data_IF_348449320657
#
_entry.id   IF_348449320657
#
_cell.length_a   1.000
_cell.length_b   1.000
_cell.length_c   1.000
_cell.angle_alpha   90.00
_cell.angle_beta   90.00
_cell.angle_gamma   90.00
#
_symmetry.space_group_name_H-M   'P 1'
#
loop_
_entity.id
_entity.type
_entity.pdbx_description
1 polymer ?
#
# COMPACT_ATOMS: atom_id res chain seq x y z
N UNK A 1 30.16 -17.11 -5.24
CA UNK A 1 29.84 -16.29 -4.46
C UNK A 1 27.70 -16.44 -4.78
N UNK A 2 26.91 -17.94 -4.11
CA UNK A 2 25.67 -17.44 -4.14
C UNK A 2 25.39 -16.61 -4.79
N UNK A 3 24.44 -16.36 -6.20
CA UNK A 3 23.77 -15.19 -6.35
C UNK A 3 22.41 -15.43 -5.42
N UNK A 4 22.64 -14.26 -4.55
CA UNK A 4 21.15 -14.09 -3.48
C UNK A 4 19.85 -13.74 -4.64
N UNK A 5 18.96 -14.40 -4.14
CA UNK A 5 18.02 -14.37 -4.97
C UNK A 5 17.22 -12.67 -5.04
N UNK A 6 16.52 -12.41 -5.29
CA UNK A 6 16.13 -10.99 -5.20
C UNK A 6 14.57 -11.40 -5.17
N UNK A 7 13.82 -11.09 -3.46
CA UNK A 7 12.18 -11.60 -3.10
C UNK A 7 11.36 -10.96 -4.21
N UNK A 8 10.64 -11.84 -4.82
CA UNK A 8 9.69 -11.40 -5.51
C UNK A 8 8.40 -11.18 -5.08
N UNK A 9 7.88 -9.84 -5.32
CA UNK A 9 7.12 -9.29 -4.78
C UNK A 9 6.05 -8.79 -5.82
N UNK A 10 4.44 -9.08 -5.20
CA UNK A 10 3.07 -8.18 -5.92
C UNK A 10 2.86 -7.36 -4.90
N UNK A 11 2.36 -6.25 -5.97
CA UNK A 11 1.74 -5.14 -5.13
C UNK A 11 0.48 -4.81 -5.95
N UNK A 12 -0.95 -5.08 -5.38
CA UNK A 12 -2.04 -4.55 -5.69
C UNK A 12 -2.59 -2.78 -4.69
N UNK A 13 -2.54 -2.15 -6.29
CA UNK A 13 -3.22 -1.12 -5.48
C UNK A 13 -4.27 -0.43 -5.61
N UNK A 14 -5.40 0.45 -5.03
CA UNK A 14 -6.75 0.59 -5.44
C UNK A 14 -6.84 1.64 -6.19
N UNK A 15 -5.76 2.57 -5.73
CA UNK A 15 -5.79 4.32 -6.13
C UNK A 15 -4.22 4.50 -7.42
N UNK A 16 -4.09 5.16 -8.32
CA UNK A 16 -3.24 5.73 -9.16
C UNK A 16 -2.08 6.38 -8.11
N UNK A 17 -2.56 7.19 -7.12
CA UNK A 17 -1.45 8.16 -6.03
C UNK A 17 -0.41 6.50 -5.65
N UNK A 18 -1.46 5.39 -4.99
CA UNK A 18 -0.25 4.52 -4.60
C UNK A 18 0.28 3.60 -5.52
N UNK A 19 0.19 3.73 -6.94
CA UNK A 19 0.62 2.90 -7.56
C UNK A 19 1.59 3.94 -8.37
N UNK A 20 1.77 4.99 -8.49
CA UNK A 20 2.84 5.87 -8.52
C UNK A 20 4.54 5.79 -7.55
N UNK A 21 3.44 5.78 -5.97
CA UNK A 21 4.30 5.58 -5.03
C UNK A 21 4.75 4.33 -5.43
N UNK A 22 4.37 3.33 -5.56
CA UNK A 22 4.75 1.31 -5.43
C UNK A 22 5.92 1.58 -7.01
N UNK A 23 5.88 2.60 -7.83
CA UNK A 23 6.64 2.38 -9.17
C UNK A 23 7.97 2.89 -8.53
N UNK A 24 7.70 4.34 -7.81
CA UNK A 24 9.08 4.72 -7.35
C UNK A 24 9.85 4.02 -6.38
N UNK A 25 9.04 3.20 -5.21
CA UNK A 25 9.46 2.20 -4.32
C UNK A 25 10.35 0.75 -5.21
N UNK A 26 9.57 0.79 -6.48
CA UNK A 26 10.19 -0.70 -7.17
C UNK A 26 11.67 0.23 -8.07
N UNK A 27 11.58 1.18 -8.36
CA UNK A 27 13.03 1.98 -9.04
C UNK A 27 13.92 2.20 -7.87
N UNK A 28 13.40 2.14 -6.95
CA UNK A 28 14.46 2.66 -6.12
C UNK A 28 15.47 1.81 -5.22
N UNK A 29 14.45 0.70 -5.30
CA UNK A 29 14.90 -0.99 -4.97
C UNK A 29 14.85 -1.58 -5.42
N UNK A 30 15.01 -1.54 -6.66
CA UNK A 30 15.39 -2.51 -8.27
C UNK A 30 14.73 -3.77 -7.50
N UNK A 31 14.05 -3.97 -8.71
CA UNK A 31 12.98 -5.15 -8.84
C UNK A 31 12.81 -6.13 -7.82
N UNK A 32 12.52 -5.23 -6.55
CA UNK A 32 11.98 -6.11 -5.45
C UNK A 32 9.88 -6.26 -5.55
N UNK A 33 9.67 -5.38 -6.45
CA UNK A 33 8.10 -5.30 -6.40
C UNK A 33 7.51 -5.39 -7.72
N UNK A 34 6.57 -5.99 -8.29
CA UNK A 34 5.52 -6.30 -9.39
C UNK A 34 5.07 -5.25 -9.12
N UNK A 35 3.74 -4.18 -9.53
CA UNK A 35 3.13 -3.99 -9.81
C UNK A 35 1.73 -3.85 -10.42
N UNK A 36 0.49 -4.29 -9.87
CA UNK A 36 -0.67 -4.24 -10.45
C UNK A 36 -1.48 -3.07 -10.69
N UNK A 37 -1.93 -2.98 -11.83
CA UNK A 37 -3.25 -1.76 -11.85
C UNK A 37 -3.98 -1.61 -10.95
N UNK A 38 -4.51 -0.80 -10.67
CA UNK A 38 -5.75 -0.45 -9.76
C UNK A 38 -7.07 -1.06 -10.56
N UNK A 39 -7.69 -1.67 -9.14
CA UNK A 39 -9.14 -2.78 -9.98
C UNK A 39 -9.98 -2.52 -8.89
N UNK A 40 -11.04 -2.75 -9.37
CA UNK A 40 -12.32 -3.04 -8.31
C UNK A 40 -12.30 -4.02 -7.87
N UNK A 41 -12.25 -3.94 -6.58
CA UNK A 41 -12.56 -5.27 -5.68
C UNK A 41 -11.41 -6.08 -5.52
N UNK A 42 -10.15 -5.24 -4.92
CA UNK A 42 -8.74 -5.46 -5.16
C UNK A 42 -8.11 -6.67 -4.55
N UNK A 43 -9.05 -7.61 -3.51
CA UNK A 43 -8.48 -9.06 -3.12
C UNK A 43 -9.12 -9.68 -3.69
N UNK A 44 -10.41 -9.35 -4.58
CA UNK A 44 -10.83 -10.84 -5.59
C UNK A 44 -10.15 -10.71 -6.61
N UNK A 45 -9.54 -9.56 -6.94
CA UNK A 45 -8.88 -9.73 -8.53
C UNK A 45 -7.63 -10.51 -7.82
N UNK A 46 -7.04 -10.34 -7.23
CA UNK A 46 -5.73 -11.27 -6.76
C UNK A 46 -5.94 -12.43 -6.48
N UNK A 47 -7.09 -12.74 -5.54
CA UNK A 47 -7.37 -14.64 -5.90
C UNK A 47 -7.48 -15.01 -7.25
N UNK A 48 -8.62 -14.22 -7.93
CA UNK A 48 -9.05 -14.84 -9.24
C UNK A 48 -7.72 -14.88 -10.03
N UNK A 49 -6.84 -14.09 -9.75
CA UNK A 49 -5.04 -14.31 -10.41
C UNK A 49 -4.50 -15.19 -10.70
N UNK A 50 -4.19 -15.32 -9.31
CA UNK A 50 -3.92 -16.48 -8.37
C UNK A 50 -4.38 -17.64 -8.72
N UNK A 51 -5.48 -18.03 -8.84
CA UNK A 51 -6.06 -18.97 -9.42
C UNK A 51 -6.37 -19.39 -10.57
N UNK A 52 -6.24 -18.51 -11.21
CA UNK A 52 -7.26 -18.38 -13.04
C UNK A 52 -5.48 -18.16 -13.93
N UNK A 53 -5.03 -16.69 -13.76
CA UNK A 53 -3.98 -16.78 -14.50
C UNK A 53 -3.23 -17.52 -14.44
N UNK A 54 -2.18 -17.76 -15.66
CA UNK A 54 -0.83 -19.40 -15.71
C UNK A 54 0.04 -18.42 -15.21
N UNK A 55 -0.18 -17.30 -15.48
CA UNK A 55 1.56 -16.48 -14.71
C UNK A 55 1.65 -16.57 -13.74
N UNK A 56 0.52 -15.67 -12.62
CA UNK A 56 0.37 -15.79 -11.50
C UNK A 56 0.47 -16.96 -10.62
N UNK A 57 0.17 -17.87 -11.16
CA UNK A 57 0.05 -19.26 -10.89
C UNK A 57 1.09 -20.19 -10.50
N UNK A 58 1.96 -20.18 -12.01
CA UNK A 58 3.21 -20.42 -11.95
C UNK A 58 4.25 -19.70 -11.01
N UNK A 59 3.78 -18.48 -10.78
CA UNK A 59 4.80 -17.87 -9.63
C UNK A 59 4.93 -18.00 -8.20
N UNK A 60 3.46 -18.97 -8.08
CA UNK A 60 3.00 -18.70 -6.73
C UNK A 60 4.06 -19.40 -5.97
N UNK A 61 4.89 -20.10 -6.02
CA UNK A 61 5.96 -21.09 -5.32
C UNK A 61 7.13 -20.19 -5.21
N UNK A 62 7.37 -19.41 -5.97
CA UNK A 62 8.52 -18.12 -5.83
C UNK A 62 8.19 -17.12 -5.03
N UNK A 63 6.32 -16.22 -5.20
CA UNK A 63 6.34 -15.59 -4.79
C UNK A 63 6.81 -15.50 -3.20
N UNK A 64 7.47 -14.21 -2.45
CA UNK A 64 7.86 -14.01 -1.26
C UNK A 64 6.61 -13.47 -0.32
N UNK A 65 6.16 -12.16 -1.09
CA UNK A 65 5.01 -11.38 -0.52
C UNK A 65 4.00 -10.73 -1.42
N UNK A 66 2.86 -11.01 -1.17
CA UNK A 66 1.66 -10.15 -1.36
C UNK A 66 1.40 -8.74 -0.38
N UNK A 67 1.06 -7.66 -0.83
CA UNK A 67 1.23 -6.21 -0.95
C UNK A 67 -0.57 -5.86 -1.23
N UNK A 68 -1.40 -5.30 -0.63
CA UNK A 68 -2.85 -4.90 -0.66
C UNK A 68 -2.45 -3.43 0.10
N UNK A 69 -2.52 -2.26 -1.31
CA UNK A 69 -2.23 -0.79 -0.80
C UNK A 69 -3.43 0.06 -0.90
N UNK A 70 -4.15 0.15 -0.06
CA UNK A 70 -6.12 0.18 -0.06
C UNK A 70 -6.25 1.41 1.10
N UNK A 71 -7.33 2.13 0.99
CA UNK A 71 -8.00 2.91 1.71
C UNK A 71 -8.77 2.11 2.35
N UNK A 72 -9.02 2.80 3.68
CA UNK A 72 -10.33 1.96 4.44
C UNK A 72 -11.01 3.02 5.06
N UNK A 73 -12.33 2.94 4.44
CA UNK A 73 -13.09 3.60 4.52
C UNK A 73 -14.46 3.30 5.76
N UNK A 74 -14.95 3.68 6.31
CA UNK A 74 -15.54 3.48 7.35
C UNK A 74 -17.21 2.47 7.00
N UNK A 75 -17.44 2.37 5.60
CA UNK A 75 -18.48 1.28 5.09
C UNK A 75 -17.65 -0.24 4.87
N UNK A 76 -16.84 -0.66 4.80
CA UNK A 76 -15.56 -1.67 4.73
C UNK A 76 -15.43 -2.74 5.74
N UNK A 77 -16.70 -2.64 6.80
CA UNK A 77 -16.67 -2.94 7.97
C UNK A 77 -17.08 -4.74 7.81
N UNK A 78 -18.11 -4.91 6.80
CA UNK A 78 -18.80 -6.07 6.07
C UNK A 78 -18.48 -6.93 5.67
N UNK A 79 -17.09 -6.53 5.14
CA UNK A 79 -16.19 -7.39 4.08
C UNK A 79 -15.03 -8.07 4.53
N UNK A 80 -14.72 -7.56 6.37
CA UNK A 80 -13.25 -8.05 6.66
C UNK A 80 -13.45 -9.80 6.53
N UNK A 81 -14.26 -10.66 6.62
CA UNK A 81 -14.45 -12.03 7.29
C UNK A 81 -13.80 -12.33 5.52
N UNK A 82 -14.45 -11.41 4.60
CA UNK A 82 -14.21 -11.84 3.26
C UNK A 82 -12.98 -11.45 2.83
N UNK A 83 -12.21 -10.64 3.28
CA UNK A 83 -10.83 -10.31 3.05
C UNK A 83 -10.06 -11.34 3.57
N UNK A 84 -10.16 -11.52 5.09
CA UNK A 84 -9.67 -12.86 5.82
C UNK A 84 -9.61 -14.05 4.94
N UNK A 85 -10.56 -14.22 4.70
CA UNK A 85 -10.88 -15.28 3.88
C UNK A 85 -10.04 -15.59 2.53
N UNK A 86 -9.90 -14.54 1.84
CA UNK A 86 -9.08 -14.24 0.74
C UNK A 86 -7.75 -14.30 1.04
N UNK A 87 -7.13 -13.55 2.14
CA UNK A 87 -6.00 -13.53 2.68
C UNK A 87 -4.82 -15.09 2.90
N UNK A 88 -6.10 -15.66 3.93
CA UNK A 88 -5.96 -16.68 4.31
C UNK A 88 -4.99 -18.06 3.13
N UNK A 89 -5.97 -18.17 2.00
CA UNK A 89 -5.93 -18.73 0.81
C UNK A 89 -5.04 -18.41 0.18
N UNK A 90 -4.57 -16.85 -0.14
CA UNK A 90 -2.96 -16.38 -0.63
C UNK A 90 -2.10 -16.89 0.00
N UNK A 91 -2.21 -16.57 1.40
CA UNK A 91 -1.10 -17.41 1.99
C UNK A 91 -0.53 -18.51 1.99
N UNK A 92 -1.51 -19.66 1.28
CA UNK A 92 -1.35 -21.08 1.68
C UNK A 92 -0.90 -21.48 0.57
N UNK A 93 -1.02 -20.80 -0.67
CA UNK A 93 -0.44 -20.32 -2.15
C UNK A 93 1.14 -21.28 -2.41
N UNK A 94 2.35 -21.03 -1.48
CA UNK A 94 3.33 -21.64 -0.98
C UNK A 94 3.31 -22.47 0.16
N UNK A 95 3.98 -23.32 0.27
CA UNK A 95 3.79 -24.30 1.62
C UNK A 95 4.58 -24.36 2.70
N UNK A 96 6.26 -23.86 2.09
CA UNK A 96 7.37 -23.55 2.54
C UNK A 96 8.39 -22.61 2.31
N UNK A 97 8.50 -21.51 2.81
CA UNK A 97 7.59 -20.93 4.08
C UNK A 97 6.24 -20.26 3.03
N UNK A 98 5.31 -20.41 4.06
CA UNK A 98 4.25 -19.53 3.24
C UNK A 98 3.96 -18.38 2.84
N UNK A 99 3.37 -17.78 1.40
CA UNK A 99 3.87 -16.21 1.35
C UNK A 99 3.30 -15.35 2.41
N UNK A 100 3.87 -14.07 2.29
CA UNK A 100 3.98 -13.38 3.25
C UNK A 100 2.65 -12.18 3.10
N UNK A 101 1.60 -11.52 3.50
CA UNK A 101 0.58 -11.26 2.73
C UNK A 101 0.45 -10.14 3.74
N UNK A 102 1.20 -8.36 3.28
CA UNK A 102 0.72 -7.79 4.15
C UNK A 102 -0.61 -6.43 3.64
N UNK A 103 -1.06 -6.39 4.24
CA UNK A 103 -2.45 -5.01 4.38
C UNK A 103 -1.20 -3.49 4.59
N UNK A 104 -1.10 -2.90 3.58
CA UNK A 104 -0.86 -1.65 3.46
C UNK A 104 -1.87 -0.38 3.98
N UNK A 105 -2.75 -0.49 4.75
CA UNK A 105 -3.85 0.73 4.76
C UNK A 105 -3.72 1.84 5.12
N UNK A 106 -4.03 2.51 4.67
CA UNK A 106 -4.28 4.17 4.71
C UNK A 106 -5.84 4.31 5.66
N UNK A 107 -6.00 5.43 6.31
CA UNK A 107 -7.00 5.56 7.17
C UNK A 107 -7.34 6.89 6.18
N UNK A 108 -8.94 6.71 5.85
CA UNK A 108 -9.72 7.88 4.78
C UNK A 108 -8.86 8.12 3.59
N UNK A 109 -7.43 8.28 3.30
CA UNK A 109 -6.64 8.52 2.17
C UNK A 109 -5.27 8.40 2.42
N UNK A 110 -4.83 8.29 1.07
CA UNK A 110 -3.28 7.98 0.79
C UNK A 110 -2.92 9.31 1.11
N UNK A 111 -3.60 10.29 0.84
CA UNK A 111 -2.55 11.78 1.01
C UNK A 111 -2.41 12.33 2.27
N UNK A 112 -2.76 11.22 3.80
CA UNK A 112 -2.69 11.53 4.87
C UNK A 112 -1.32 10.81 5.30
N UNK A 113 -1.16 9.07 4.58
CA UNK A 113 0.43 8.87 4.76
C UNK A 113 1.26 9.55 3.90
N UNK A 114 1.13 10.51 2.77
CA UNK A 114 1.64 11.11 2.05
C UNK A 114 2.26 12.73 2.59
N UNK A 115 1.33 13.35 3.53
CA UNK A 115 1.89 14.16 4.34
C UNK A 115 2.86 13.57 5.62
N UNK A 116 2.76 12.41 5.88
CA UNK A 116 3.58 12.47 7.30
C UNK A 116 5.17 12.48 6.30
N UNK A 117 5.18 12.15 4.94
CA UNK A 117 6.49 12.49 4.34
C UNK A 117 7.49 13.79 4.86
N UNK A 118 6.59 14.81 5.15
CA UNK A 118 7.11 16.15 5.33
C UNK A 118 7.07 16.35 7.31
N UNK A 119 5.94 16.01 7.61
CA UNK A 119 5.30 16.21 9.12
C UNK A 119 4.91 15.33 10.32
N UNK A 120 4.78 15.60 11.32
CA UNK A 120 3.97 15.16 12.34
C UNK A 120 2.83 15.28 12.56
N UNK A 121 1.86 14.47 12.21
CA UNK A 121 0.18 15.28 12.29
C UNK A 121 -0.33 13.98 12.48
N UNK A 122 -1.84 14.48 12.99
CA UNK A 122 -2.67 13.42 13.51
C UNK A 122 -4.15 14.24 13.34
N UNK A 123 -4.79 14.62 12.11
CA UNK A 123 -5.70 15.07 11.86
C UNK A 123 -6.59 14.33 11.45
N UNK A 124 -8.03 14.82 12.08
CA UNK A 124 -9.22 14.43 11.65
C UNK A 124 -9.61 13.83 9.99
N UNK A 125 -10.14 12.38 9.93
CA UNK A 125 -10.51 12.24 8.37
C UNK A 125 -11.64 11.51 8.63
N UNK A 126 -12.66 11.77 8.93
CA UNK A 126 -14.06 11.90 9.27
C UNK A 126 -14.86 11.88 7.75
N UNK A 127 -14.56 13.40 7.69
CA UNK A 127 -15.43 13.78 6.65
C UNK A 127 -14.90 14.23 5.06
N UNK A 128 -15.90 14.54 4.31
CA UNK A 128 -14.95 15.12 2.82
C UNK A 128 -14.38 16.20 2.91
N UNK A 129 -14.50 17.00 3.80
CA UNK A 129 -14.19 18.37 4.30
C UNK A 129 -12.95 17.95 5.06
N UNK A 130 -13.18 17.15 5.90
CA UNK A 130 -11.27 16.97 6.20
C UNK A 130 -10.35 16.40 5.29
N UNK A 131 -10.54 15.41 4.75
CA UNK A 131 -9.90 14.49 3.62
C UNK A 131 -9.25 16.18 2.69
N UNK A 132 -10.17 16.60 2.07
CA UNK A 132 -9.79 18.06 1.41
C UNK A 132 -8.90 19.07 2.60
N UNK A 133 -9.15 19.01 3.51
CA UNK A 133 -8.09 19.39 4.16
C UNK A 133 -6.60 19.08 4.18
N UNK A 134 -6.89 17.92 4.19
CA UNK A 134 -5.82 17.21 4.59
C UNK A 134 -4.45 17.38 2.54
N UNK A 135 -5.29 17.16 1.52
CA UNK A 135 -4.71 17.36 0.35
C UNK A 135 -4.49 18.93 0.46
N UNK A 136 -5.23 20.14 1.19
CA UNK A 136 -4.59 21.50 0.88
C UNK A 136 -2.95 21.43 1.68
N UNK A 137 -3.23 21.08 2.76
CA UNK A 137 -1.96 20.40 3.74
C UNK A 137 -0.84 19.81 3.35
N UNK A 138 -0.81 18.97 2.25
CA UNK A 138 -0.24 18.53 1.35
C UNK A 138 0.35 19.38 0.12
N UNK A 139 -0.81 20.26 -0.38
CA UNK A 139 -0.14 20.95 -1.31
C UNK A 139 0.45 22.17 -0.64
N UNK A 140 0.37 22.27 0.66
CA UNK A 140 1.50 23.16 1.21
C UNK A 140 2.87 22.87 1.23
N UNK A 141 3.20 21.68 1.44
CA UNK A 141 4.31 20.80 1.61
C UNK A 141 4.83 20.36 0.33
N UNK A 142 3.85 19.72 -1.18
CA UNK A 142 4.41 19.54 -2.27
C UNK A 142 3.57 20.57 -3.39
N UNK A 143 4.01 21.84 -3.04
CA UNK A 143 3.29 22.63 -4.28
C UNK A 143 2.91 21.95 -5.72
N UNK A 144 1.67 22.08 -6.35
CA UNK A 144 1.64 21.44 -7.32
C UNK A 144 1.03 19.92 -6.92
N UNK A 145 0.76 18.94 -5.92
CA UNK A 145 0.50 18.03 -6.22
C UNK A 145 -0.63 17.62 -6.74
N UNK A 146 -0.84 16.83 -7.14
CA UNK A 146 -2.21 16.00 -7.73
C UNK A 146 -2.42 14.36 -8.24
N UNK A 147 -3.34 14.30 -7.45
CA UNK A 147 -3.44 13.01 -7.46
C UNK A 147 -3.30 11.79 -8.57
N UNK A 148 -2.41 11.23 -8.34
CA UNK A 148 -1.64 9.73 -9.58
C UNK A 148 -0.60 10.22 -10.80
N UNK A 149 -0.19 11.73 -9.88
CA UNK A 149 0.98 12.49 -10.87
C UNK A 149 2.35 11.74 -10.34
N UNK A 150 2.88 11.49 -11.29
CA UNK A 150 4.04 10.57 -11.45
C UNK A 150 5.41 11.31 -10.47
N UNK A 151 5.13 12.80 -11.01
CA UNK A 151 6.60 13.94 -10.44
C UNK A 151 6.35 14.33 -9.04
N UNK A 152 4.73 14.25 -9.33
CA UNK A 152 5.15 15.04 -7.49
C UNK A 152 4.81 14.14 -6.52
N UNK A 153 4.68 13.05 -6.63
CA UNK A 153 4.43 11.30 -6.13
C UNK A 153 5.90 10.59 -5.89
N UNK A 154 6.76 10.90 -6.93
CA UNK A 154 8.13 11.19 -6.65
C UNK A 154 8.98 11.59 -5.86
N UNK A 155 8.27 13.15 -5.46
CA UNK A 155 8.72 14.32 -4.75
C UNK A 155 8.75 14.26 -3.28
N UNK A 156 7.38 13.90 -3.36
CA UNK A 156 7.09 13.41 -2.07
C UNK A 156 8.25 11.99 -1.33
N UNK A 157 7.86 11.12 -2.51
CA UNK A 157 8.57 9.65 -2.04
C UNK A 157 9.85 9.20 -1.21
N UNK A 158 10.57 10.31 -2.07
CA UNK A 158 12.28 10.40 -1.79
C UNK A 158 12.11 11.04 -0.51
N UNK A 159 10.89 11.29 0.58
CA UNK A 159 11.33 11.36 2.06
C UNK A 159 10.69 10.80 2.42
N UNK A 160 10.80 9.07 1.93
CA UNK A 160 10.14 7.87 2.86
C UNK A 160 11.16 7.62 3.87
N UNK A 161 12.12 8.37 4.47
CA UNK A 161 12.56 7.79 5.71
C UNK A 161 12.32 8.96 6.59
N UNK A 162 11.76 9.86 6.42
CA UNK A 162 11.08 10.76 7.20
C UNK A 162 10.06 10.35 7.90
N UNK A 163 9.10 9.37 6.81
CA UNK A 163 7.64 9.21 6.93
C UNK A 163 7.46 7.92 7.74
N UNK A 164 8.45 7.00 7.54
CA UNK A 164 9.05 5.95 8.56
C UNK A 164 8.65 6.42 9.48
N UNK A 165 9.57 7.83 10.28
CA UNK A 165 9.89 8.05 11.53
C UNK A 165 8.50 8.56 12.20
N UNK A 166 7.81 9.73 11.14
CA UNK A 166 6.42 9.86 11.47
C UNK A 166 5.27 9.04 11.60
N UNK A 167 5.49 7.91 10.81
CA UNK A 167 3.68 6.79 10.70
C UNK A 167 4.30 6.43 12.13
N UNK A 168 5.64 5.76 12.49
CA UNK A 168 6.06 5.17 13.86
C UNK A 168 5.86 5.77 15.17
N UNK A 169 5.67 7.28 14.99
CA UNK A 169 5.07 8.37 15.97
C UNK A 169 3.69 8.35 15.85
N UNK A 170 3.17 8.50 14.91
CA UNK A 170 1.43 8.43 14.85
C UNK A 170 1.19 6.79 15.44
N UNK A 171 1.59 5.70 15.42
CA UNK A 171 1.23 4.40 15.62
C UNK A 171 1.67 4.53 17.37
N UNK A 172 2.46 4.71 17.47
CA UNK A 172 2.87 5.41 19.26
C UNK A 172 1.75 6.03 19.74
N UNK A 173 1.29 6.84 19.26
CA UNK A 173 -0.03 7.84 19.80
C UNK A 173 -1.19 6.83 20.15
N UNK A 174 -1.25 6.27 19.10
CA UNK A 174 -2.32 4.88 19.29
C UNK A 174 -2.49 4.13 19.91
N UNK A 175 -0.93 3.46 20.44
CA UNK A 175 -1.02 2.78 21.61
C UNK A 175 -0.91 3.56 22.65
N UNK A 176 -1.45 4.19 23.40
CA UNK A 176 -1.28 4.98 24.59
C UNK A 176 -2.70 5.25 24.88
N UNK A 177 -3.69 4.79 24.21
CA UNK A 177 -5.09 4.60 24.17
C UNK A 177 -6.05 3.45 24.90
N UNK A 178 -5.09 2.78 24.93
CA UNK A 178 -5.58 1.08 24.76
C UNK A 178 -5.81 0.84 26.46
#
# INVERSE_FOLDING_TARGET
>A
MARKIKPLIYVFCEGESEIEYTKYLKEKFEDVAVIQKPVKGLFEVADKKFKKDAKYRNNAEVTDEIWFFFDVDDGQTGSWDRIQKIVSTLKKLRKKPNIRVRLLMTTGCVEFWFLLHYKKVVPSIQTVAEKENILRLLQNECPGYVKGDSNTTRKIADHFKQASINGDWVLGLSLIHI
#
